data_IF_771244601469
#
_entry.id   IF_771244601469
#
_cell.length_a   1.000
_cell.length_b   1.000
_cell.length_c   1.000
_cell.angle_alpha   90.00
_cell.angle_beta   90.00
_cell.angle_gamma   90.00
#
_symmetry.space_group_name_H-M   'P 1'
#
loop_
_entity.id
_entity.type
_entity.pdbx_description
1 polymer ?
#
# COMPACT_ATOMS: atom_id res chain seq x y z
N UNK A 1 -32.36 -6.41 62.65
CA UNK A 1 -31.30 -7.25 61.96
C UNK A 1 -30.88 -6.53 60.87
N UNK A 2 -29.36 -6.38 60.54
CA UNK A 2 -28.52 -5.59 59.54
C UNK A 2 -28.39 -6.86 58.36
N UNK A 3 -28.91 -7.19 56.91
CA UNK A 3 -28.27 -7.38 56.03
C UNK A 3 -27.62 -6.61 55.21
N UNK A 4 -26.37 -7.31 54.74
CA UNK A 4 -25.55 -6.70 53.87
C UNK A 4 -26.11 -6.57 52.25
N UNK A 5 -25.45 -5.53 51.91
CA UNK A 5 -25.50 -5.47 50.45
C UNK A 5 -23.55 -5.48 50.05
N UNK A 6 -23.63 -7.10 49.37
CA UNK A 6 -22.34 -7.03 48.69
C UNK A 6 -23.03 -7.28 47.06
N UNK A 7 -22.39 -5.96 46.59
CA UNK A 7 -22.78 -5.75 44.88
C UNK A 7 -20.87 -5.95 44.58
N UNK A 8 -21.15 -7.46 43.98
CA UNK A 8 -19.34 -7.96 43.15
C UNK A 8 -18.71 -7.15 42.31
N UNK A 9 -17.55 -6.95 42.47
CA UNK A 9 -16.63 -6.12 41.78
C UNK A 9 -16.53 -7.12 40.40
N UNK A 10 -17.46 -6.85 39.06
CA UNK A 10 -16.57 -7.51 38.18
C UNK A 10 -15.36 -7.02 37.31
N UNK A 11 -14.15 -7.02 37.97
CA UNK A 11 -12.77 -6.29 36.85
C UNK A 11 -12.66 -7.98 35.72
N UNK A 12 -12.86 -7.39 34.33
CA UNK A 12 -12.59 -7.87 33.39
C UNK A 12 -11.02 -7.44 33.04
N UNK A 13 -10.13 -8.21 33.24
CA UNK A 13 -8.66 -8.46 32.82
C UNK A 13 -8.37 -9.10 31.90
N UNK A 14 -8.00 -8.26 30.39
CA UNK A 14 -7.75 -9.03 29.44
C UNK A 14 -6.14 -8.82 28.83
N UNK A 15 -5.61 -10.11 28.99
CA UNK A 15 -4.68 -10.88 28.84
C UNK A 15 -4.51 -12.17 27.92
N UNK A 16 -3.90 -12.16 27.02
CA UNK A 16 -2.28 -12.06 26.38
C UNK A 16 -2.25 -11.61 25.11
N UNK A 17 -2.10 -10.75 24.04
CA UNK A 17 -0.19 -11.34 23.49
C UNK A 17 0.03 -10.75 22.08
N UNK A 18 1.56 -9.92 22.30
CA UNK A 18 1.80 -9.12 21.25
C UNK A 18 3.05 -9.02 21.39
N UNK A 19 4.52 -10.00 21.12
CA UNK A 19 5.37 -9.95 21.52
C UNK A 19 6.19 -9.23 20.23
N UNK A 20 6.51 -7.91 19.94
CA UNK A 20 7.07 -7.17 18.86
C UNK A 20 8.13 -7.50 18.57
N UNK A 21 8.54 -8.36 17.41
CA UNK A 21 9.75 -8.93 17.09
C UNK A 21 10.56 -7.25 15.92
N UNK A 22 10.94 -6.33 17.28
CA UNK A 22 12.08 -5.46 16.54
C UNK A 22 13.20 -6.31 15.89
N UNK A 23 13.31 -6.85 15.27
CA UNK A 23 14.51 -7.19 14.62
C UNK A 23 15.16 -5.45 14.14
N UNK A 24 16.37 -5.38 14.75
CA UNK A 24 16.92 -4.33 13.98
C UNK A 24 17.59 -4.39 12.52
N UNK A 25 16.17 -3.78 12.26
CA UNK A 25 16.10 -3.14 10.47
C UNK A 25 16.73 -1.80 10.37
N UNK A 26 17.51 -1.20 9.29
CA UNK A 26 17.93 -0.17 9.37
C UNK A 26 16.74 0.71 8.44
N UNK A 27 16.34 1.24 9.27
CA UNK A 27 15.30 2.56 8.95
C UNK A 27 15.55 2.60 7.36
N UNK A 28 14.76 2.68 6.46
CA UNK A 28 15.12 2.66 5.25
C UNK A 28 14.16 4.19 4.52
N UNK A 29 14.18 4.25 5.50
CA UNK A 29 13.11 6.02 5.00
C UNK A 29 11.42 5.18 5.21
N UNK A 30 11.19 4.39 5.56
CA UNK A 30 9.70 4.08 6.22
C UNK A 30 9.42 3.44 6.99
N UNK A 31 8.47 4.75 7.73
CA UNK A 31 7.70 4.45 8.59
C UNK A 31 6.80 3.13 9.09
N UNK A 32 7.35 2.41 9.81
CA UNK A 32 6.98 0.67 9.69
C UNK A 32 5.68 0.35 9.93
N UNK A 33 4.70 0.99 10.47
CA UNK A 33 3.26 0.95 10.71
C UNK A 33 2.80 1.94 9.05
N UNK A 34 2.37 1.07 8.00
CA UNK A 34 1.54 1.92 7.06
C UNK A 34 0.25 1.72 7.95
N UNK A 35 -0.34 3.09 7.71
CA UNK A 35 -2.07 3.01 7.89
C UNK A 35 -2.98 2.51 6.22
N UNK A 36 -4.12 1.96 7.21
CA UNK A 36 -5.05 1.53 5.85
C UNK A 36 -5.41 2.65 4.68
N UNK A 37 -5.63 2.01 3.87
CA UNK A 37 -5.86 3.66 2.59
C UNK A 37 -5.74 4.41 2.41
N UNK A 38 -3.57 4.57 2.71
CA UNK A 38 -3.07 5.67 2.25
C UNK A 38 -1.72 5.42 1.64
N UNK A 39 -1.41 6.63 0.52
CA UNK A 39 0.27 6.60 0.27
C UNK A 39 0.79 7.14 1.70
N UNK A 40 1.97 6.76 1.05
CA UNK A 40 3.52 7.54 2.24
C UNK A 40 4.54 7.52 1.21
N UNK A 41 5.26 8.98 1.45
CA UNK A 41 5.95 9.29 0.72
C UNK A 41 6.83 10.11 1.55
N UNK A 42 8.15 10.91 0.67
CA UNK A 42 8.72 11.81 1.66
C UNK A 42 8.26 13.05 2.53
N UNK A 43 7.00 13.40 1.85
CA UNK A 43 6.12 14.68 2.09
C UNK A 43 5.47 14.12 3.46
N UNK A 44 5.16 12.82 3.34
CA UNK A 44 3.70 12.82 4.26
C UNK A 44 3.73 11.39 4.33
N UNK A 45 2.33 10.96 5.03
CA UNK A 45 0.89 10.25 5.01
C UNK A 45 0.19 10.76 4.57
N UNK A 46 -1.03 10.29 3.30
CA UNK A 46 -1.85 11.04 2.64
C UNK A 46 -2.70 9.75 2.63
N UNK A 47 -4.26 9.97 3.11
CA UNK A 47 -5.79 9.60 3.02
C UNK A 47 -5.89 8.95 1.11
N UNK A 48 -5.96 7.91 0.60
CA UNK A 48 -6.66 8.18 -0.37
C UNK A 48 -8.15 8.16 -0.52
N UNK A 49 -8.86 8.64 -1.24
CA UNK A 49 -10.11 8.93 -1.33
C UNK A 49 -10.53 8.75 -2.58
N UNK A 50 -10.14 8.15 -3.61
CA UNK A 50 -10.76 7.23 -5.18
C UNK A 50 -9.98 6.53 -5.26
N UNK A 51 -10.24 5.54 -6.06
CA UNK A 51 -9.68 4.44 -7.07
C UNK A 51 -9.90 4.05 -7.93
N UNK A 52 -9.58 4.58 -9.10
CA UNK A 52 -10.13 4.21 -10.48
C UNK A 52 -8.95 2.98 -11.07
N UNK A 53 -9.46 2.30 -12.08
CA UNK A 53 -9.17 1.66 -12.67
C UNK A 53 -9.63 1.58 -14.25
N UNK A 54 -8.52 1.15 -15.22
CA UNK A 54 -8.43 1.39 -17.01
C UNK A 54 -8.53 0.18 -17.31
N UNK A 55 -9.33 -0.39 -17.80
CA UNK A 55 -8.79 -1.66 -19.06
C UNK A 55 -7.66 -1.66 -20.01
N UNK A 56 -6.73 -2.31 -20.05
CA UNK A 56 -5.77 -1.90 -21.20
C UNK A 56 -5.26 -3.73 -21.69
N UNK A 57 -6.39 -4.11 -22.04
CA UNK A 57 -6.60 -5.76 -22.35
C UNK A 57 -5.85 -6.57 -22.09
N UNK A 58 -4.56 -6.76 -21.73
CA UNK A 58 -3.55 -7.43 -21.04
C UNK A 58 -3.13 -7.03 -19.41
N UNK A 59 -3.06 -5.36 -18.93
CA UNK A 59 -2.64 -5.13 -18.16
C UNK A 59 -4.19 -4.20 -17.49
N UNK A 60 -4.23 -3.97 -15.96
CA UNK A 60 -4.81 -2.66 -15.84
C UNK A 60 -3.81 -1.50 -15.44
N UNK A 61 -4.50 -0.48 -15.84
CA UNK A 61 -3.88 0.86 -15.15
C UNK A 61 -5.00 1.32 -14.03
N UNK A 62 -4.44 1.57 -12.57
CA UNK A 62 -4.87 1.77 -11.55
C UNK A 62 -3.92 3.26 -11.03
N UNK A 63 -5.34 4.14 -10.78
CA UNK A 63 -4.87 5.77 -10.24
C UNK A 63 -5.69 5.26 -8.65
N UNK A 64 -4.80 5.94 -7.74
CA UNK A 64 -5.30 6.21 -6.31
C UNK A 64 -4.87 7.62 -6.14
N UNK A 65 -6.22 8.00 -5.84
CA UNK A 65 -6.40 9.84 -6.16
C UNK A 65 -6.43 10.20 -4.25
N UNK A 66 -5.39 11.21 -4.25
CA UNK A 66 -5.96 12.12 -2.87
C UNK A 66 -6.27 13.53 -3.26
N UNK A 67 -7.42 13.88 -2.61
CA UNK A 67 -7.69 15.46 -2.46
C UNK A 67 -6.67 16.31 -1.75
N UNK A 68 -6.25 16.92 -1.73
CA UNK A 68 -5.70 18.27 -1.37
C UNK A 68 -4.01 19.01 -2.43
N UNK A 69 -4.15 18.13 -3.44
CA UNK A 69 -2.93 18.55 -3.60
C UNK A 69 -2.72 17.72 -5.15
N UNK A 70 -3.85 17.34 -6.06
CA UNK A 70 -3.48 16.91 -6.95
C UNK A 70 -2.48 15.88 -7.08
N UNK A 71 -2.22 14.93 -6.09
CA UNK A 71 -1.11 13.75 -5.77
C UNK A 71 -1.97 12.49 -6.18
N UNK A 72 -1.80 11.49 -7.38
CA UNK A 72 -2.53 10.50 -7.76
C UNK A 72 -0.88 9.85 -8.01
N UNK A 73 -1.30 7.95 -7.39
CA UNK A 73 -0.46 7.15 -7.69
C UNK A 73 -0.54 6.39 -9.26
N UNK A 74 -0.28 6.39 -9.65
CA UNK A 74 -0.81 6.00 -11.35
C UNK A 74 0.34 4.56 -11.46
N UNK A 75 -0.27 3.19 -11.66
CA UNK A 75 0.46 1.70 -11.74
C UNK A 75 0.22 0.80 -12.54
N UNK A 76 0.59 0.22 -13.19
CA UNK A 76 0.69 -1.14 -13.90
C UNK A 76 0.70 -2.55 -13.96
N UNK A 77 -0.71 -2.84 -13.87
CA UNK A 77 -0.73 -4.16 -13.21
C UNK A 77 -1.18 -5.63 -14.51
N UNK A 78 -0.21 -6.30 -14.13
CA UNK A 78 -0.45 -7.51 -15.27
C UNK A 78 -1.96 -8.48 -14.82
N UNK A 79 -2.80 -8.58 -15.12
CA UNK A 79 -3.88 -9.52 -15.32
C UNK A 79 -3.72 -10.64 -14.55
N UNK A 80 -2.72 -11.43 -15.07
CA UNK A 80 -2.78 -12.76 -15.01
C UNK A 80 -1.46 -13.17 -13.79
N UNK A 81 -1.12 -11.36 -12.86
CA UNK A 81 -0.19 -11.71 -12.06
C UNK A 81 -1.54 -10.97 -10.73
N UNK A 82 -2.84 -11.38 -10.81
CA UNK A 82 -3.93 -11.15 -9.32
C UNK A 82 -3.48 -12.52 -8.74
N UNK A 83 -3.66 -12.15 -7.55
CA UNK A 83 -3.56 -13.09 -6.20
C UNK A 83 -1.67 -13.22 -6.14
N UNK A 84 -1.29 -12.59 -6.72
CA UNK A 84 0.27 -12.58 -6.31
C UNK A 84 1.15 -11.19 -6.75
N UNK A 85 2.58 -11.36 -6.04
CA UNK A 85 3.16 -9.56 -6.37
C UNK A 85 4.17 -9.74 -7.87
N UNK A 86 4.13 -8.57 -8.10
CA UNK A 86 5.14 -8.05 -8.61
C UNK A 86 6.35 -7.84 -8.78
N UNK A 87 7.28 -8.25 -8.80
CA UNK A 87 8.60 -7.61 -8.04
C UNK A 87 9.18 -6.91 -9.33
N UNK A 88 9.29 -5.46 -8.45
CA UNK A 88 9.99 -4.38 -9.24
C UNK A 88 11.38 -4.62 -9.21
N UNK A 89 12.30 -4.85 -8.40
CA UNK A 89 13.42 -5.11 -8.73
C UNK A 89 14.42 -6.13 -9.93
N UNK A 90 13.37 -6.30 -10.76
CA UNK A 90 13.25 -6.91 -12.03
C UNK A 90 12.55 -6.17 -12.73
N UNK A 91 13.64 -5.91 -14.25
CA UNK A 91 12.89 -5.55 -15.09
C UNK A 91 11.77 -6.24 -15.84
N UNK A 92 10.35 -5.64 -16.17
CA UNK A 92 9.34 -6.44 -16.78
C UNK A 92 8.40 -5.22 -17.14
N UNK A 93 7.19 -5.96 -17.43
CA UNK A 93 5.82 -4.97 -18.14
C UNK A 93 5.10 -4.42 -16.86
N UNK A 94 5.70 -3.82 -15.85
CA UNK A 94 5.52 -2.53 -14.99
C UNK A 94 5.48 -1.28 -14.75
N UNK A 95 4.89 -0.79 -14.48
CA UNK A 95 4.82 1.15 -14.56
C UNK A 95 4.37 1.54 -13.24
N UNK A 96 5.28 2.63 -12.55
CA UNK A 96 5.04 3.45 -11.57
C UNK A 96 5.17 4.80 -11.79
N UNK A 97 3.98 5.18 -11.06
CA UNK A 97 4.34 6.86 -11.32
C UNK A 97 3.43 7.56 -9.96
N UNK A 98 4.06 8.47 -8.79
CA UNK A 98 3.98 8.51 -7.92
C UNK A 98 4.98 9.80 -7.73
N UNK A 99 4.91 10.10 -6.67
CA UNK A 99 5.51 11.83 -6.57
C UNK A 99 6.92 11.98 -6.17
N UNK A 100 7.47 10.79 -5.47
CA UNK A 100 8.80 10.70 -5.27
C UNK A 100 9.97 9.64 -6.66
N UNK A 101 9.19 9.07 -7.25
CA UNK A 101 9.31 8.06 -8.24
C UNK A 101 8.41 7.80 -9.36
N UNK A 102 8.69 8.34 -10.57
CA UNK A 102 8.42 7.99 -12.36
C UNK A 102 9.36 6.55 -12.49
N UNK A 103 8.84 5.47 -12.88
CA UNK A 103 9.53 4.75 -13.99
C UNK A 103 8.82 3.88 -14.70
N UNK A 104 9.65 3.33 -15.67
CA UNK A 104 9.08 2.50 -16.51
C UNK A 104 10.16 1.07 -16.27
N UNK A 105 9.52 -0.20 -15.94
CA UNK A 105 10.04 -1.22 -15.63
C UNK A 105 10.77 -1.81 -16.80
N UNK A 106 10.43 -1.83 -18.21
CA UNK A 106 11.04 -1.98 -19.87
C UNK A 106 12.72 -1.20 -19.67
N UNK A 107 12.59 0.04 -19.07
CA UNK A 107 13.64 0.65 -18.62
C UNK A 107 14.63 0.55 -17.39
N UNK A 108 13.69 0.20 -16.57
CA UNK A 108 14.68 0.12 -15.32
C UNK A 108 14.24 -0.59 -14.51
N UNK A 109 15.42 -0.92 -13.45
CA UNK A 109 14.91 -1.96 -12.71
C UNK A 109 15.27 -1.30 -10.99
N UNK A 110 14.12 -1.54 -9.94
CA UNK A 110 14.27 -0.53 -8.88
C UNK A 110 14.97 -1.28 -7.78
N UNK A 111 15.35 -1.10 -6.38
CA UNK A 111 15.86 -1.91 -5.35
C UNK A 111 15.08 -2.60 -4.98
N UNK A 112 15.73 -3.39 -4.18
CA UNK A 112 15.38 -5.00 -3.53
C UNK A 112 14.27 -4.68 -2.84
N UNK A 113 12.92 -5.59 -2.28
CA UNK A 113 12.36 -5.32 -1.50
C UNK A 113 10.93 -4.60 -2.14
N UNK A 114 10.89 -3.83 -3.38
CA UNK A 114 9.80 -3.03 -4.29
C UNK A 114 9.46 -4.21 -4.72
N UNK A 115 7.83 -4.14 -4.88
CA UNK A 115 6.53 -4.82 -5.17
C UNK A 115 5.82 -3.94 -5.77
N UNK A 116 4.86 -4.97 -6.79
CA UNK A 116 3.34 -4.36 -6.53
C UNK A 116 2.71 -5.30 -6.00
N UNK A 117 1.48 -5.39 -5.50
CA UNK A 117 0.70 -6.56 -5.49
C UNK A 117 -0.94 -5.89 -5.47
N UNK A 118 -1.85 -7.01 -6.41
CA UNK A 118 -2.93 -7.19 -6.30
C UNK A 118 -3.93 -8.75 -6.01
N UNK A 119 -4.31 -8.42 -4.79
CA UNK A 119 -4.57 -9.53 -4.06
C UNK A 119 -5.65 -10.29 -4.34
N UNK A 120 -6.60 -9.66 -5.02
CA UNK A 120 -7.66 -10.10 -5.38
C UNK A 120 -8.75 -8.44 -6.44
N UNK A 121 -9.49 -8.35 -7.35
CA UNK A 121 -9.65 -7.58 -8.26
C UNK A 121 -11.18 -8.23 -8.25
N UNK A 122 -12.61 -7.94 -8.16
CA UNK A 122 -13.46 -8.19 -8.04
C UNK A 122 -14.58 -7.44 -7.89
N UNK A 123 -15.94 -7.50 -8.93
CA UNK A 123 -17.77 -6.92 -8.38
C UNK A 123 -16.93 -5.42 -8.33
N UNK A 124 -16.12 -4.73 -8.92
CA UNK A 124 -15.84 -3.29 -8.98
C UNK A 124 -15.18 -2.89 -7.01
N UNK A 125 -14.70 -3.94 -6.94
CA UNK A 125 -13.95 -3.92 -5.48
C UNK A 125 -12.43 -4.69 -5.58
N UNK A 126 -11.08 -3.81 -5.27
CA UNK A 126 -9.59 -4.17 -5.31
C UNK A 126 -9.34 -4.35 -3.99
N UNK A 127 -8.44 -5.06 -3.67
CA UNK A 127 -7.50 -5.23 -2.24
C UNK A 127 -5.42 -5.05 -3.02
N UNK A 128 -4.97 -3.95 -3.03
CA UNK A 128 -4.03 -3.80 -3.41
C UNK A 128 -3.01 -3.13 -2.62
N UNK A 129 -1.45 -3.07 -2.47
CA UNK A 129 -0.69 -3.09 -1.84
C UNK A 129 0.76 -2.85 -2.79
N UNK A 130 1.47 -1.52 -2.54
CA UNK A 130 2.66 -1.21 -3.23
C UNK A 130 4.04 -1.16 -2.36
N UNK A 131 5.38 -0.80 -2.33
CA UNK A 131 6.39 -0.57 -2.27
C UNK A 131 7.63 -0.49 -3.21
N UNK A 132 7.85 0.91 -3.75
CA UNK A 132 8.64 1.16 -4.40
C UNK A 132 10.05 2.38 -4.18
N UNK A 133 10.90 1.32 -4.33
CA UNK A 133 12.74 1.82 -3.91
C UNK A 133 13.24 2.07 -4.62
N UNK A 134 14.16 3.56 -4.98
CA UNK A 134 14.96 4.16 -5.90
C UNK A 134 16.16 4.57 -5.42
N UNK A 135 16.85 3.46 -5.65
CA UNK A 135 18.53 4.05 -5.07
C UNK A 135 18.88 5.02 -6.09
N UNK A 136 19.50 6.08 -5.91
CA UNK A 136 20.31 6.97 -6.92
C UNK A 136 21.42 7.80 -6.03
N UNK A 137 22.36 8.70 -6.60
CA UNK A 137 23.68 8.99 -6.20
C UNK A 137 22.95 10.48 -4.88
N UNK A 138 21.53 10.35 -5.03
CA UNK A 138 21.31 11.48 -3.87
C UNK A 138 21.04 10.40 -2.25
N UNK A 139 20.55 9.08 -2.72
CA UNK A 139 19.98 8.56 -1.31
C UNK A 139 18.99 7.47 -1.95
N UNK A 140 17.54 6.78 -1.07
CA UNK A 140 17.18 6.30 -1.66
C UNK A 140 15.80 7.23 -1.22
N UNK A 141 15.42 7.17 -2.19
CA UNK A 141 13.64 7.47 -2.73
C UNK A 141 12.57 5.93 -2.65
N UNK A 142 11.75 6.62 -1.60
CA UNK A 142 10.86 5.56 -1.66
C UNK A 142 9.24 5.88 -1.30
N UNK A 143 8.67 5.33 -1.74
CA UNK A 143 7.37 5.48 -2.03
C UNK A 143 6.80 3.97 -1.71
N UNK A 144 5.31 4.18 -1.01
CA UNK A 144 4.18 3.33 -0.83
C UNK A 144 2.70 3.26 -0.52
N UNK A 145 2.03 2.50 -0.36
CA UNK A 145 1.08 2.50 -0.27
C UNK A 145 -0.25 1.30 -0.11
N UNK A 146 -0.92 1.43 0.38
CA UNK A 146 -2.27 0.03 -0.03
C UNK A 146 -3.56 0.49 -0.12
N UNK A 147 -4.20 -0.16 -0.93
CA UNK A 147 -6.17 0.55 -1.15
C UNK A 147 -6.70 -1.04 -0.85
N UNK A 148 -7.67 -0.63 0.26
CA UNK A 148 -8.77 -1.88 -0.05
C UNK A 148 -9.94 -0.83 -0.40
N UNK A 149 -11.01 -0.96 -1.49
CA UNK A 149 -11.74 -0.15 -1.71
C UNK A 149 -12.73 -0.45 -2.68
N UNK A 150 -13.66 0.32 -3.16
CA UNK A 150 -14.22 0.13 -4.09
C UNK A 150 -13.65 0.96 -5.36
N UNK A 151 -13.81 0.72 -6.78
CA UNK A 151 -12.83 1.54 -7.80
C UNK A 151 -13.96 1.59 -9.10
N UNK A 152 -13.82 3.08 -8.87
CA UNK A 152 -14.31 3.41 -10.50
C UNK A 152 -13.67 3.07 -11.89
N UNK A 153 -14.30 2.05 -12.72
CA UNK A 153 -14.19 1.95 -13.92
C UNK A 153 -13.57 3.06 -14.87
N UNK A 154 -12.88 3.14 -15.30
CA UNK A 154 -12.88 4.43 -16.26
C UNK A 154 -12.78 3.56 -17.86
N UNK A 155 -14.16 3.47 -18.38
CA UNK A 155 -14.28 3.30 -20.01
C UNK A 155 -13.11 4.11 -20.77
N UNK A 156 -12.49 2.92 -21.49
CA UNK A 156 -11.03 2.97 -22.65
C UNK A 156 -11.84 3.98 -23.84
#
# INVERSE_FOLDING_TARGET
MKKIKALSLLAVALLVFGTLFTSCRKDDGMIEDQQPNTISYSRGIFPIESATIEDRGATYKIRLEVNSRDIDVTLVYPKNRIGKSVDLSQRGSWEFDGEDIDVNGSKVALAEGSYIAVDKYSNGYIWLSYRVRQVNKNGVRAERGNYSGPVYVRAS
#
